data_IF_805381945693
#
_entry.id   IF_805381945693
#
_cell.length_a   1.000
_cell.length_b   1.000
_cell.length_c   1.000
_cell.angle_alpha   90.00
_cell.angle_beta   90.00
_cell.angle_gamma   90.00
#
_symmetry.space_group_name_H-M   'P 1'
#
loop_
_entity.id
_entity.type
_entity.pdbx_description
1 polymer ?
#
# COMPACT_ATOMS: atom_id res chain seq x y z
N UNK A 1 -4.30 -17.11 -22.74
CA UNK A 1 -3.64 -17.54 -21.12
C UNK A 1 -4.99 -18.20 -20.96
N UNK A 2 -4.38 -19.35 -20.04
CA UNK A 2 -4.83 -20.46 -18.86
C UNK A 2 -5.47 -19.39 -17.70
N UNK A 3 -7.04 -19.13 -17.55
CA UNK A 3 -7.53 -18.55 -16.34
C UNK A 3 -7.25 -19.28 -15.07
N UNK A 4 -6.24 -19.00 -14.23
CA UNK A 4 -5.86 -19.73 -12.75
C UNK A 4 -7.33 -19.91 -11.78
N UNK A 5 -6.93 -21.54 -11.10
CA UNK A 5 -7.89 -21.54 -10.27
C UNK A 5 -8.23 -20.47 -9.43
N UNK A 6 -9.43 -20.17 -9.28
CA UNK A 6 -10.02 -19.03 -8.45
C UNK A 6 -9.27 -19.41 -7.23
N UNK A 7 -9.16 -20.72 -6.59
CA UNK A 7 -8.13 -20.89 -5.78
C UNK A 7 -7.00 -20.27 -5.66
N UNK A 8 -6.15 -20.34 -6.44
CA UNK A 8 -4.59 -19.36 -6.93
C UNK A 8 -4.89 -18.03 -7.00
N UNK A 9 -6.13 -17.83 -7.69
CA UNK A 9 -6.00 -16.17 -7.53
C UNK A 9 -6.11 -15.43 -6.26
N UNK A 10 -7.18 -16.24 -5.37
CA UNK A 10 -7.20 -15.73 -4.02
C UNK A 10 -5.72 -15.78 -3.61
N UNK A 11 -4.93 -16.77 -3.51
CA UNK A 11 -3.98 -17.09 -2.60
C UNK A 11 -2.60 -16.37 -2.93
N UNK A 12 -2.84 -15.66 -4.41
CA UNK A 12 -1.95 -14.59 -5.16
C UNK A 12 -2.38 -13.00 -4.09
N UNK A 13 -3.73 -12.88 -4.35
CA UNK A 13 -3.79 -11.39 -4.19
C UNK A 13 -4.00 -12.11 -2.36
N UNK A 14 -4.03 -12.85 -1.61
CA UNK A 14 -3.88 -12.50 -0.06
C UNK A 14 -2.05 -12.21 0.15
N UNK A 15 -1.23 -13.07 -0.61
CA UNK A 15 -0.02 -12.83 -0.53
C UNK A 15 0.62 -11.47 -0.88
N UNK A 16 0.37 -11.17 -1.88
CA UNK A 16 0.42 -9.33 -1.78
C UNK A 16 -0.38 -8.38 -0.97
N UNK A 17 -1.47 -8.85 0.08
CA UNK A 17 -2.09 -8.04 0.87
C UNK A 17 -1.19 -8.15 1.98
N UNK A 18 -0.72 -9.42 2.46
CA UNK A 18 0.35 -9.49 3.04
C UNK A 18 1.45 -8.58 3.09
N UNK A 19 2.04 -9.05 2.15
CA UNK A 19 3.08 -8.43 1.20
C UNK A 19 2.76 -6.49 1.79
N UNK A 20 2.29 -6.18 1.64
CA UNK A 20 1.34 -4.90 1.94
C UNK A 20 1.45 -4.23 3.29
N UNK A 21 0.82 -5.13 4.44
CA UNK A 21 0.27 -5.17 5.20
C UNK A 21 1.72 -5.33 6.39
N UNK A 22 2.15 -6.05 5.52
CA UNK A 22 4.29 -6.00 6.55
C UNK A 22 4.78 -5.20 6.04
N UNK A 23 4.92 -4.26 4.92
CA UNK A 23 5.49 -2.97 4.47
C UNK A 23 4.76 -1.80 5.06
N UNK A 24 3.26 -1.91 5.26
CA UNK A 24 2.93 -0.77 6.13
C UNK A 24 3.16 -0.70 7.95
N UNK A 25 3.09 -1.73 7.66
CA UNK A 25 3.98 -1.86 9.70
C UNK A 25 5.22 -1.60 9.98
N UNK A 26 6.45 -1.98 8.80
CA UNK A 26 7.66 -1.45 8.91
C UNK A 26 7.45 -0.33 8.98
N UNK A 27 6.89 0.67 8.00
CA UNK A 27 6.76 1.84 7.94
C UNK A 27 6.37 2.87 9.20
N UNK A 28 5.30 2.31 9.72
CA UNK A 28 4.79 2.62 11.23
C UNK A 28 5.67 2.69 12.33
N UNK A 29 6.18 1.65 12.32
CA UNK A 29 7.36 0.96 13.29
C UNK A 29 8.40 2.37 13.46
N UNK A 30 8.74 2.16 12.19
CA UNK A 30 9.95 3.57 11.82
C UNK A 30 9.76 4.96 12.28
N UNK A 31 8.31 5.33 11.66
CA UNK A 31 7.53 6.51 12.27
C UNK A 31 7.60 6.75 13.72
N UNK A 32 6.83 5.54 14.37
CA UNK A 32 7.26 5.71 16.14
C UNK A 32 8.35 5.54 16.75
N UNK A 33 9.28 5.50 16.19
CA UNK A 33 10.64 5.08 16.48
C UNK A 33 11.44 6.47 16.29
N UNK A 34 11.03 7.04 15.60
CA UNK A 34 11.35 8.57 14.85
C UNK A 34 11.07 9.39 16.35
N UNK A 35 10.04 8.92 16.08
CA UNK A 35 9.00 9.92 17.15
C UNK A 35 9.19 9.67 18.99
N UNK A 36 9.59 8.52 19.47
CA UNK A 36 10.48 8.33 20.39
C UNK A 36 11.85 8.59 20.54
N UNK A 37 12.81 8.64 19.46
CA UNK A 37 14.15 9.10 19.66
C UNK A 37 13.64 10.82 19.81
N UNK A 38 12.75 11.60 19.19
CA UNK A 38 12.72 13.01 19.50
C UNK A 38 11.81 13.16 20.76
N UNK A 39 11.33 12.61 21.49
CA UNK A 39 10.91 12.83 22.72
C UNK A 39 12.24 12.76 23.41
N UNK A 40 12.87 11.18 23.53
CA UNK A 40 14.32 11.11 24.71
C UNK A 40 15.19 12.24 24.30
N UNK A 41 15.31 12.85 22.98
CA UNK A 41 16.70 13.90 23.32
C UNK A 41 15.82 15.20 23.65
N UNK A 42 14.47 15.66 23.12
CA UNK A 42 13.86 17.04 24.00
C UNK A 42 14.01 16.65 25.56
N UNK A 43 13.94 15.35 26.16
CA UNK A 43 14.27 15.22 27.32
C UNK A 43 15.37 14.90 28.18
N UNK A 44 16.08 14.61 27.01
CA UNK A 44 18.01 14.99 27.89
C UNK A 44 18.22 16.35 26.94
N UNK A 45 17.86 17.43 26.75
CA UNK A 45 18.87 18.53 25.98
C UNK A 45 18.82 19.44 27.60
N UNK A 46 19.86 19.52 27.50
CA UNK A 46 20.28 20.90 28.36
C UNK A 46 20.13 20.35 30.22
N UNK A 47 20.46 19.11 30.24
CA UNK A 47 20.83 18.55 31.12
C UNK A 47 21.93 17.71 31.75
N UNK A 48 22.69 18.47 30.20
CA UNK A 48 23.85 17.69 30.24
C UNK A 48 25.10 19.13 30.30
N UNK A 49 26.18 18.59 30.12
CA UNK A 49 27.61 19.73 29.70
C UNK A 49 27.23 20.52 28.12
N UNK A 50 27.15 21.41 27.76
CA UNK A 50 27.40 21.82 26.43
C UNK A 50 27.90 20.90 25.08
N UNK A 51 29.31 20.17 25.66
CA UNK A 51 29.74 19.35 24.82
C UNK A 51 28.72 17.65 25.21
N UNK A 52 28.03 17.57 26.21
CA UNK A 52 27.26 16.16 26.35
C UNK A 52 25.77 16.33 25.33
N UNK A 53 25.42 17.72 25.33
CA UNK A 53 24.72 18.03 24.61
C UNK A 53 24.65 18.26 23.33
N UNK A 54 26.10 18.66 22.52
CA UNK A 54 26.42 18.63 21.42
C UNK A 54 26.52 17.13 20.65
N UNK A 55 26.89 16.19 21.41
CA UNK A 55 27.37 14.93 21.12
C UNK A 55 26.04 14.27 21.13
N UNK A 56 24.72 14.31 22.34
CA UNK A 56 23.39 14.05 22.00
C UNK A 56 22.90 14.23 20.75
N UNK A 57 23.33 15.69 20.34
CA UNK A 57 22.45 16.41 19.19
C UNK A 57 23.06 15.16 18.12
N UNK A 58 24.67 14.78 17.86
CA UNK A 58 24.67 14.06 16.56
C UNK A 58 24.62 13.10 16.65
N UNK A 59 24.62 12.17 17.84
CA UNK A 59 24.20 11.04 18.08
C UNK A 59 22.51 10.74 17.31
N UNK A 60 21.36 11.59 17.59
CA UNK A 60 20.32 11.70 16.99
C UNK A 60 20.28 12.17 15.84
N UNK A 61 21.17 12.69 15.16
CA UNK A 61 20.99 13.33 13.59
C UNK A 61 21.57 12.05 13.24
N UNK A 62 22.36 10.93 13.87
CA UNK A 62 22.55 9.80 12.73
C UNK A 62 21.59 8.47 13.31
N UNK A 63 21.26 8.65 14.47
CA UNK A 63 19.71 7.95 14.06
C UNK A 63 18.59 7.94 13.30
N UNK A 64 18.58 9.30 13.10
CA UNK A 64 17.52 10.04 12.14
C UNK A 64 17.97 10.12 10.37
N UNK A 65 19.23 9.74 10.16
CA UNK A 65 19.67 9.64 8.94
C UNK A 65 19.69 8.28 8.71
N UNK A 66 19.48 7.14 9.61
CA UNK A 66 19.61 5.71 9.59
C UNK A 66 17.91 5.48 9.51
N UNK A 67 16.92 5.85 10.08
CA UNK A 67 16.22 5.72 9.93
C UNK A 67 15.10 6.31 8.56
N UNK A 68 15.42 7.39 8.11
CA UNK A 68 15.57 7.70 6.79
C UNK A 68 15.95 7.22 5.80
N UNK A 69 16.58 6.27 5.65
CA UNK A 69 17.42 4.82 4.47
C UNK A 69 16.36 4.12 4.82
N UNK A 70 15.79 3.32 5.98
CA UNK A 70 15.41 2.52 5.94
C UNK A 70 13.80 2.91 5.38
N UNK A 71 13.36 4.38 5.97
CA UNK A 71 12.30 4.00 5.45
C UNK A 71 11.58 4.36 4.40
N UNK A 72 13.03 4.81 3.50
CA UNK A 72 12.88 4.68 2.03
C UNK A 72 12.66 3.55 1.23
N UNK A 73 13.58 2.70 1.90
CA UNK A 73 13.60 0.89 1.58
C UNK A 73 12.06 0.39 1.79
N UNK A 74 11.46 0.84 2.73
CA UNK A 74 10.17 0.58 2.79
C UNK A 74 9.02 1.03 2.57
N UNK A 75 9.60 2.24 1.54
CA UNK A 75 8.35 3.21 0.42
C UNK A 75 8.78 2.63 -0.42
N UNK A 76 9.86 2.48 -0.82
CA UNK A 76 10.24 1.47 -2.11
C UNK A 76 9.58 -0.14 -2.56
N UNK A 77 9.21 -0.56 -1.28
CA UNK A 77 8.92 -2.21 -1.10
C UNK A 77 7.41 -1.93 -1.12
N UNK A 78 6.40 -1.08 -0.37
CA UNK A 78 5.35 -0.65 -0.72
C UNK A 78 4.67 -0.49 -1.34
N UNK A 79 5.66 0.80 -2.39
CA UNK A 79 5.17 1.13 -4.09
C UNK A 79 5.73 -0.44 -4.60
N UNK A 80 6.23 -0.89 -5.09
CA UNK A 80 6.33 -2.52 -5.49
C UNK A 80 5.12 -3.25 -5.41
N UNK A 81 4.85 -3.28 -4.32
CA UNK A 81 3.12 -3.98 -3.54
C UNK A 81 1.81 -3.11 -4.22
N UNK A 82 2.21 -2.00 -4.19
CA UNK A 82 1.00 -1.17 -4.81
C UNK A 82 0.91 -1.39 -6.04
N UNK A 83 2.41 -1.52 -7.09
CA UNK A 83 1.45 -1.64 -8.19
C UNK A 83 1.83 -3.26 -8.60
N UNK A 84 2.01 -3.61 -8.05
CA UNK A 84 1.80 -5.22 -8.22
C UNK A 84 0.01 -5.85 -8.31
N UNK A 85 -0.63 -4.92 -7.31
CA UNK A 85 -2.11 -4.97 -6.84
C UNK A 85 -2.50 -4.29 -8.23
N UNK A 86 -1.94 -3.26 -8.50
CA UNK A 86 -2.69 -2.40 -9.66
C UNK A 86 -2.96 -3.28 -10.86
N UNK A 87 -1.97 -4.26 -11.31
CA UNK A 87 -1.14 -4.70 -12.58
C UNK A 87 -2.47 -6.20 -11.96
N UNK A 88 -2.34 -6.43 -10.99
CA UNK A 88 -3.68 -7.33 -11.05
C UNK A 88 -4.84 -7.18 -11.12
N UNK A 89 -5.28 -5.69 -10.60
CA UNK A 89 -6.90 -5.36 -10.41
C UNK A 89 -7.11 -5.03 -12.21
N UNK A 90 -5.73 -4.42 -13.16
CA UNK A 90 -6.04 -4.66 -14.51
C UNK A 90 -6.71 -5.49 -15.23
N UNK A 91 -6.02 -6.77 -14.88
CA UNK A 91 -5.75 -8.23 -15.70
C UNK A 91 -7.31 -8.72 -15.49
N UNK A 92 -7.80 -8.32 -13.98
CA UNK A 92 -9.04 -8.60 -13.37
C UNK A 92 -9.98 -8.27 -14.45
N UNK A 93 -10.07 -6.69 -14.46
CA UNK A 93 -11.10 -5.86 -15.48
C UNK A 93 -10.66 -6.47 -16.79
N UNK A 94 -9.87 -6.56 -17.10
CA UNK A 94 -9.69 -6.87 -19.01
C UNK A 94 -10.19 -8.52 -18.76
N UNK A 95 -10.32 -8.96 -17.72
CA UNK A 95 -11.10 -10.86 -18.41
C UNK A 95 -12.48 -10.51 -18.07
N UNK A 96 -12.55 -9.39 -16.74
CA UNK A 96 -14.44 -9.14 -16.81
C UNK A 96 -14.51 -8.70 -17.82
N UNK A 97 -14.63 -7.86 -18.44
CA UNK A 97 -14.87 -7.00 -19.99
C UNK A 97 -14.64 -8.04 -21.01
N UNK A 98 -13.76 -9.03 -21.29
CA UNK A 98 -13.85 -10.78 -22.11
C UNK A 98 -14.96 -11.45 -22.12
N UNK A 99 -15.25 -11.44 -20.73
CA UNK A 99 -16.04 -12.64 -20.32
C UNK A 99 -18.15 -12.03 -20.52
N UNK A 100 -17.97 -10.46 -19.87
CA UNK A 100 -19.06 -9.70 -20.69
C UNK A 100 -19.40 -9.79 -22.05
N UNK A 101 -18.25 -9.76 -22.76
CA UNK A 101 -18.75 -9.70 -24.39
C UNK A 101 -18.84 -11.01 -24.40
N UNK A 102 -18.38 -11.89 -24.41
CA UNK A 102 -19.21 -13.74 -24.17
C UNK A 102 -20.07 -13.48 -23.97
N UNK A 103 -20.73 -12.96 -22.75
CA UNK A 103 -22.11 -13.40 -22.46
C UNK A 103 -22.91 -12.85 -23.24
N UNK A 104 -22.90 -11.51 -23.60
CA UNK A 104 -23.44 -11.01 -24.80
C UNK A 104 -23.99 -11.81 -25.88
N UNK A 105 -22.70 -12.51 -26.11
CA UNK A 105 -23.04 -13.31 -27.41
C UNK A 105 -24.04 -14.76 -27.34
N UNK A 106 -23.75 -15.18 -26.33
CA UNK A 106 -24.42 -16.50 -25.27
C UNK A 106 -25.62 -16.01 -25.41
N UNK A 107 -26.11 -14.64 -25.21
CA UNK A 107 -27.78 -14.42 -24.70
C UNK A 107 -28.76 -14.68 -25.51
N UNK A 108 -28.35 -14.34 -27.03
CA UNK A 108 -28.89 -14.33 -28.17
C UNK A 108 -29.27 -16.40 -28.74
N UNK A 109 -27.61 -16.53 -28.35
CA UNK A 109 -28.04 -18.04 -29.47
C UNK A 109 -28.66 -18.91 -28.17
N UNK A 110 -29.00 -18.27 -26.88
CA UNK A 110 -29.90 -19.11 -25.97
C UNK A 110 -31.30 -18.97 -26.41
N UNK A 111 -31.67 -17.83 -27.12
CA UNK A 111 -32.89 -17.60 -27.44
C UNK A 111 -33.07 -18.23 -28.90
N UNK A 112 -31.93 -18.33 -30.02
CA UNK A 112 -32.04 -19.32 -31.50
C UNK A 112 -32.34 -20.98 -30.69
N UNK A 113 -31.10 -21.33 -29.87
CA UNK A 113 -31.53 -22.69 -29.24
C UNK A 113 -33.19 -23.21 -28.78
N UNK A 114 -33.36 -22.48 -28.30
CA UNK A 114 -34.61 -22.88 -27.60
C UNK A 114 -36.04 -22.18 -28.84
N UNK A 115 -35.91 -21.26 -29.71
CA UNK A 115 -36.61 -21.56 -30.96
C UNK A 115 -36.74 -22.75 -32.54
N UNK A 116 -35.50 -24.03 -32.03
CA UNK A 116 -35.14 -24.54 -33.29
C UNK A 116 -35.60 -25.92 -32.47
N UNK A 117 -35.90 -25.91 -31.01
CA UNK A 117 -36.75 -26.80 -30.33
C UNK A 117 -35.05 -27.70 -29.59
N UNK A 118 -34.18 -27.21 -29.46
CA UNK A 118 -33.19 -27.58 -28.59
C UNK A 118 -33.51 -27.28 -27.07
N UNK A 119 -33.76 -27.79 -26.02
CA UNK A 119 -33.42 -27.89 -24.37
C UNK A 119 -32.55 -26.36 -23.63
N UNK A 120 -31.57 -26.11 -24.95
CA UNK A 120 -30.39 -25.07 -24.56
C UNK A 120 -29.59 -25.03 -22.91
N UNK A 121 -29.54 -26.44 -22.45
CA UNK A 121 -29.18 -26.66 -21.18
C UNK A 121 -27.85 -26.23 -21.48
N UNK A 122 -27.23 -26.34 -22.29
CA UNK A 122 -25.58 -26.10 -22.10
C UNK A 122 -25.35 -24.82 -22.14
N UNK A 123 -26.00 -23.81 -23.43
CA UNK A 123 -25.38 -22.63 -23.15
C UNK A 123 -25.62 -21.85 -21.96
N UNK A 124 -27.06 -22.53 -21.54
CA UNK A 124 -27.51 -21.61 -19.74
C UNK A 124 -26.21 -21.91 -18.94
N UNK A 125 -25.90 -22.99 -19.15
CA UNK A 125 -24.54 -23.36 -18.24
C UNK A 125 -23.23 -22.29 -18.52
N UNK A 126 -23.04 -22.28 -19.95
CA UNK A 126 -21.96 -21.21 -20.10
C UNK A 126 -22.13 -19.98 -19.89
N UNK A 127 -23.78 -19.37 -20.21
CA UNK A 127 -23.88 -18.61 -18.98
C UNK A 127 -23.94 -17.79 -17.68
N UNK A 128 -24.05 -18.98 -16.90
CA UNK A 128 -24.18 -18.79 -15.49
C UNK A 128 -22.34 -19.36 -15.44
N UNK A 129 -21.47 -19.78 -15.99
CA UNK A 129 -20.75 -20.20 -15.65
C UNK A 129 -19.47 -18.54 -15.62
N UNK A 130 -19.91 -18.06 -16.40
CA UNK A 130 -19.34 -16.61 -17.44
C UNK A 130 -19.64 -15.51 -15.69
N UNK A 131 -21.31 -15.45 -15.50
CA UNK A 131 -21.50 -14.99 -14.63
C UNK A 131 -20.75 -14.92 -13.57
N UNK A 132 -20.58 -16.07 -13.01
CA UNK A 132 -19.86 -16.52 -11.70
C UNK A 132 -18.28 -16.09 -11.87
N UNK A 133 -17.74 -15.85 -12.73
CA UNK A 133 -16.41 -15.95 -12.93
C UNK A 133 -16.56 -14.20 -13.08
N UNK A 134 -17.51 -13.25 -13.80
CA UNK A 134 -17.26 -12.21 -13.51
C UNK A 134 -17.38 -11.58 -12.40
N UNK A 135 -18.59 -12.37 -11.34
CA UNK A 135 -18.97 -12.17 -9.86
C UNK A 135 -17.78 -11.66 -9.15
N UNK A 136 -16.68 -12.88 -9.08
CA UNK A 136 -15.75 -13.58 -8.32
C UNK A 136 -14.65 -12.48 -8.96
N UNK A 137 -14.07 -12.14 -9.68
CA UNK A 137 -13.33 -11.17 -10.20
C UNK A 137 -13.74 -9.70 -9.97
N UNK A 138 -14.87 -9.87 -10.03
CA UNK A 138 -15.02 -8.08 -9.64
C UNK A 138 -15.64 -8.11 -8.08
N UNK A 139 -15.38 -8.94 -7.66
CA UNK A 139 -15.39 -9.07 -6.04
C UNK A 139 -13.59 -9.36 -5.42
N UNK A 140 -12.59 -9.85 -6.46
CA UNK A 140 -11.37 -9.35 -5.95
C UNK A 140 -10.99 -8.04 -6.38
N UNK A 141 -11.35 -7.48 -7.65
CA UNK A 141 -11.00 -6.19 -7.54
C UNK A 141 -10.98 -5.00 -6.38
N UNK A 142 -13.02 -5.77 -6.22
CA UNK A 142 -13.02 -4.25 -5.15
C UNK A 142 -11.96 -4.48 -3.98
N UNK A 143 -11.95 -5.58 -3.63
CA UNK A 143 -10.56 -6.36 -2.66
C UNK A 143 -9.38 -5.29 -2.49
N UNK A 144 -8.48 -5.67 -3.55
CA UNK A 144 -7.87 -4.70 -4.21
C UNK A 144 -7.76 -3.46 -3.93
N UNK A 145 -8.75 -2.79 -4.58
CA UNK A 145 -8.95 -1.13 -4.11
C UNK A 145 -9.37 -1.16 -2.46
N UNK A 146 -9.40 -1.79 -1.90
CA UNK A 146 -9.77 -1.21 -0.61
C UNK A 146 -8.56 -1.35 -0.12
N UNK A 147 -7.55 -2.46 -0.22
CA UNK A 147 -6.51 -2.51 0.02
C UNK A 147 -5.25 -1.52 -0.65
N UNK A 148 -5.54 -1.44 -1.47
CA UNK A 148 -4.76 -0.30 -2.00
C UNK A 148 -5.36 1.15 -1.28
N UNK A 149 -6.75 1.50 -0.43
CA UNK A 149 -6.55 2.51 0.01
C UNK A 149 -6.22 2.86 1.29
N UNK A 150 -6.37 1.38 1.77
CA UNK A 150 -5.98 1.10 3.38
C UNK A 150 -4.46 1.53 3.71
N UNK A 151 -3.99 0.79 2.61
CA UNK A 151 -2.29 0.88 2.52
C UNK A 151 -1.53 2.58 1.94
N UNK A 152 -2.43 3.50 1.20
CA UNK A 152 -2.09 4.67 1.38
C UNK A 152 -2.15 5.73 2.66
N UNK A 153 -3.46 5.00 2.95
CA UNK A 153 -3.77 5.88 4.24
C UNK A 153 -3.07 5.79 5.09
N UNK A 154 -2.33 4.21 5.65
CA UNK A 154 -1.26 4.00 6.18
C UNK A 154 0.04 4.77 6.32
N UNK A 155 0.27 4.26 5.01
CA UNK A 155 1.70 5.41 4.43
C UNK A 155 1.63 7.18 4.91
N UNK A 156 0.44 7.58 4.54
CA UNK A 156 0.15 8.98 4.70
C UNK A 156 0.27 9.19 6.47
N UNK A 157 -0.36 7.86 7.12
CA UNK A 157 -0.30 8.46 8.37
C UNK A 157 1.02 8.62 8.98
N UNK A 158 2.31 7.37 8.89
CA UNK A 158 3.66 7.55 8.71
C UNK A 158 4.15 8.39 8.01
N UNK A 159 3.72 8.72 7.16
CA UNK A 159 4.83 10.14 6.52
C UNK A 159 4.85 11.17 7.49
N UNK A 160 3.41 11.57 7.71
CA UNK A 160 2.85 12.52 8.79
C UNK A 160 3.98 12.70 10.24
N UNK A 161 3.55 11.50 10.88
CA UNK A 161 4.13 11.13 11.88
C UNK A 161 6.13 11.50 11.69
N UNK A 162 6.85 10.69 10.59
CA UNK A 162 7.95 11.06 10.82
C UNK A 162 8.33 12.28 10.57
N UNK A 163 8.03 12.63 9.67
CA UNK A 163 7.82 14.66 9.66
C UNK A 163 7.64 15.23 10.71
N UNK A 164 6.64 14.93 11.47
CA UNK A 164 6.94 15.78 12.56
C UNK A 164 7.88 15.41 13.98
N UNK A 165 8.41 13.97 13.89
CA UNK A 165 9.83 13.24 14.43
C UNK A 165 10.85 14.38 14.04
N UNK A 166 11.17 15.13 12.99
CA UNK A 166 12.30 15.25 12.15
C UNK A 166 12.45 16.40 13.09
N UNK A 167 13.62 16.18 13.47
CA UNK A 167 14.78 17.92 14.08
C UNK A 167 15.00 18.64 13.23
N UNK A 168 14.29 19.68 14.14
CA UNK A 168 15.07 21.49 13.22
C UNK A 168 15.94 21.50 13.79
N UNK A 169 16.87 21.65 13.44
CA UNK A 169 18.17 22.66 13.82
C UNK A 169 17.70 23.99 13.91
N UNK A 170 17.24 24.70 14.80
CA UNK A 170 17.36 25.79 15.11
C UNK A 170 18.61 26.25 14.98
N UNK A 171 19.52 26.40 13.87
CA UNK A 171 20.98 27.10 14.06
C UNK A 171 20.62 28.46 14.99
N UNK A 172 20.86 28.72 16.39
CA UNK A 172 21.20 29.96 16.92
C UNK A 172 22.01 30.47 16.54
N UNK A 173 21.86 31.16 15.59
CA UNK A 173 22.91 32.38 15.29
C UNK A 173 22.76 33.21 16.15
N UNK A 174 24.31 33.01 16.70
CA UNK A 174 24.61 34.13 17.62
C UNK A 174 24.30 35.50 17.30
N UNK A 175 23.91 36.42 18.17
CA UNK A 175 23.88 37.29 17.85
C UNK A 175 24.59 38.05 19.35
N UNK A 176 25.75 37.29 18.88
CA UNK A 176 26.66 38.07 19.83
C UNK A 176 27.07 39.82 19.30
N UNK A 177 26.13 40.60 19.47
CA UNK A 177 26.19 41.54 19.23
C UNK A 177 26.83 43.04 20.15
N UNK A 178 28.16 43.24 20.05
CA UNK A 178 28.79 43.99 20.73
C UNK A 178 28.66 45.19 21.00
N UNK A 179 28.18 45.33 22.61
CA UNK A 179 27.92 46.91 22.84
C UNK A 179 29.34 46.82 24.14
N UNK A 180 30.21 47.04 23.37
CA UNK A 180 31.09 47.87 24.19
C UNK A 180 31.13 49.55 24.76
N UNK A 181 31.14 49.62 25.57
CA UNK A 181 30.67 51.12 26.41
C UNK A 181 32.10 52.24 25.80
#
# INVERSE_FOLDING_TARGET
>A
MGIKKQSEIKKDIAGLKKEGDDASENLEALAKFAERTKVAFEELKGSATEEGDKASERAVLEIQASIERKYKEAEEYLQEVEEKLEEKQEDFEGAIAADQQDLEKLKPLSKEAKAVGSDGTAIEKAEEAKKSEIDFLSDQTQDIEKTQAELEQEAKLSRQRKQNARFKHQSRNTLGGTEKK
#
